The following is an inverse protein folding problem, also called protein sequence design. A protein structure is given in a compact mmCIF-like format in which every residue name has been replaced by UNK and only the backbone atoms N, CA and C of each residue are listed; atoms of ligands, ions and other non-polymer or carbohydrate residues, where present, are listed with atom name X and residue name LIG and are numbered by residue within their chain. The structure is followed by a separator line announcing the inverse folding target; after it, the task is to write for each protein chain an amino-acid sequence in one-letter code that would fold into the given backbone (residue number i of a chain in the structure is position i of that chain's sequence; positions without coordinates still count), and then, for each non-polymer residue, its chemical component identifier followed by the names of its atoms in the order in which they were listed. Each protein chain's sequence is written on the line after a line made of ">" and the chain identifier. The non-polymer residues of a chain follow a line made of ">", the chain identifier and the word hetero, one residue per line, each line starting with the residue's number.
data_IF_967082869564
#
_entry.id   IF_967082869564
#
_cell.length_a   1.000
_cell.length_b   1.000
_cell.length_c   1.000
_cell.angle_alpha   90.00
_cell.angle_beta   90.00
_cell.angle_gamma   90.00
#
_symmetry.space_group_name_H-M   'P 1'
#
loop_
_entity.id
_entity.type
_entity.pdbx_description
1 polymer ?
#
# COMPACT_ATOMS: atom_id res chain seq x y z
N UNK A 1 -13.40 6.10 -29.29
CA UNK A 1 -13.91 5.12 -27.96
C UNK A 1 -12.22 5.23 -26.90
N UNK A 2 -12.13 6.41 -26.25
CA UNK A 2 -10.98 6.31 -25.45
C UNK A 2 -10.29 4.88 -24.62
N UNK A 3 -9.46 4.61 -24.78
CA UNK A 3 -8.93 3.65 -24.50
C UNK A 3 -8.65 4.62 -22.37
N UNK A 4 -9.45 4.15 -21.94
CA UNK A 4 -9.25 4.68 -20.41
C UNK A 4 -8.85 3.02 -19.94
N UNK A 5 -7.63 3.06 -19.95
CA UNK A 5 -6.48 2.05 -19.33
C UNK A 5 -6.57 2.31 -17.63
N UNK A 6 -7.50 2.03 -17.51
CA UNK A 6 -7.78 1.41 -15.66
C UNK A 6 -6.56 1.53 -15.14
N UNK A 7 -6.31 3.01 -15.01
CA UNK A 7 -4.86 2.90 -13.83
C UNK A 7 -4.81 2.51 -12.82
N UNK A 8 -4.78 1.00 -13.16
CA UNK A 8 -5.45 0.40 -11.78
C UNK A 8 -3.91 0.92 -10.25
N UNK A 9 -5.16 1.81 -9.67
CA UNK A 9 -4.40 2.07 -8.19
C UNK A 9 -4.12 1.29 -7.68
N UNK A 10 -2.64 0.87 -7.43
CA UNK A 10 -2.04 -0.39 -6.71
C UNK A 10 -2.35 0.00 -5.06
N UNK A 11 -3.02 -1.04 -4.77
CA UNK A 11 -3.68 -1.34 -3.72
C UNK A 11 -2.67 -2.88 -2.64
N UNK A 12 -2.66 -2.13 -1.07
CA UNK A 12 -2.02 -3.31 -0.50
C UNK A 12 -2.57 -4.09 0.35
N UNK A 13 -3.07 -5.49 0.13
CA UNK A 13 -3.65 -6.30 0.93
C UNK A 13 -3.66 -6.62 2.08
N UNK A 14 -3.47 -5.92 2.72
CA UNK A 14 -3.15 -6.34 4.58
C UNK A 14 -3.03 -7.86 4.92
N UNK A 15 -4.46 -8.35 4.50
CA UNK A 15 -5.04 -9.37 4.55
C UNK A 15 -4.36 -11.33 3.99
N UNK A 16 -3.11 -10.31 2.75
CA UNK A 16 -1.98 -11.25 2.66
C UNK A 16 -0.95 -11.10 2.96
N UNK A 17 -0.38 -12.18 3.68
CA UNK A 17 0.55 -12.44 4.49
C UNK A 17 2.07 -12.10 3.60
N UNK A 18 1.41 -12.35 2.36
CA UNK A 18 2.78 -12.15 1.18
C UNK A 18 3.17 -10.72 0.80
N UNK A 19 1.68 -10.48 0.48
CA UNK A 19 1.77 -8.98 0.02
C UNK A 19 2.33 -8.14 1.29
N UNK A 20 2.13 -8.39 2.22
CA UNK A 20 1.97 -7.83 3.79
C UNK A 20 3.87 -7.91 4.04
N UNK A 21 4.43 -8.55 3.54
CA UNK A 21 5.79 -8.75 3.93
C UNK A 21 6.59 -8.28 2.55
N UNK A 22 6.09 -8.22 1.49
CA UNK A 22 6.44 -7.24 0.18
C UNK A 22 6.55 -6.16 0.26
N UNK A 23 5.22 -5.50 0.77
CA UNK A 23 4.97 -3.77 1.26
C UNK A 23 5.89 -3.61 1.97
N UNK A 24 6.17 -4.22 3.41
CA UNK A 24 7.23 -3.96 4.22
C UNK A 24 8.75 -3.84 4.30
N UNK A 25 8.75 -4.74 2.85
CA UNK A 25 10.55 -4.37 2.30
C UNK A 25 10.41 -3.85 1.54
N UNK A 26 9.31 -3.30 0.61
CA UNK A 26 9.40 -1.85 -0.33
C UNK A 26 9.39 -0.62 0.62
N UNK A 27 9.04 -0.61 1.96
CA UNK A 27 8.62 0.44 2.37
C UNK A 27 9.46 0.91 3.45
N UNK A 28 10.07 -0.46 4.03
CA UNK A 28 11.40 0.00 5.10
C UNK A 28 10.50 -0.34 6.26
N UNK A 29 9.57 -0.97 6.39
CA UNK A 29 8.80 -0.86 7.91
C UNK A 29 8.13 -2.05 8.04
N UNK A 30 7.43 -2.22 9.59
CA UNK A 30 6.89 -3.47 10.17
C UNK A 30 6.00 -3.40 9.65
N UNK A 31 5.09 -4.90 9.85
CA UNK A 31 3.61 -5.23 9.37
C UNK A 31 2.67 -4.32 10.56
N UNK A 32 2.73 -4.05 11.36
CA UNK A 32 2.04 -3.09 12.39
C UNK A 32 1.98 -1.90 11.73
N UNK A 33 3.24 -0.98 11.71
CA UNK A 33 3.45 -0.11 10.94
C UNK A 33 2.69 -0.14 9.22
N UNK A 34 2.59 -0.89 8.37
CA UNK A 34 1.91 -0.97 7.23
C UNK A 34 0.65 -1.02 7.73
N UNK A 35 -0.04 -1.42 8.40
CA UNK A 35 -1.49 -1.92 8.82
C UNK A 35 -2.05 -1.09 9.65
N UNK A 36 -1.17 -0.12 10.78
CA UNK A 36 -1.36 1.53 11.11
C UNK A 36 -1.38 2.62 9.92
N UNK A 37 -0.62 2.91 8.89
CA UNK A 37 -0.64 3.28 7.87
C UNK A 37 -1.79 3.10 7.48
N UNK A 38 -2.37 1.62 6.53
CA UNK A 38 -3.29 1.64 5.58
C UNK A 38 -4.42 1.93 6.68
N UNK A 39 -4.77 1.73 7.56
CA UNK A 39 -5.81 1.79 8.53
C UNK A 39 -6.07 3.51 8.61
N UNK A 40 -5.22 4.10 8.34
CA UNK A 40 -4.84 5.77 8.50
C UNK A 40 -4.93 6.73 7.35
N UNK A 41 -4.59 6.27 5.93
CA UNK A 41 -5.03 6.62 4.89
C UNK A 41 -5.29 5.96 3.57
N UNK A 42 -5.60 5.10 3.41
CA UNK A 42 -6.41 3.84 3.10
C UNK A 42 -5.44 2.60 2.51
N UNK A 43 -5.83 2.21 2.07
CA UNK A 43 -5.01 0.73 1.22
C UNK A 43 -4.42 1.14 0.23
N UNK A 44 -4.01 1.75 -0.64
CA UNK A 44 -3.58 2.78 -2.01
C UNK A 44 -1.83 2.89 -1.52
N UNK A 45 -1.46 2.22 -2.16
CA UNK A 45 0.20 2.24 -1.83
C UNK A 45 0.87 3.67 -2.20
N UNK A 46 0.13 4.52 -3.22
CA UNK A 46 0.35 5.91 -3.14
C UNK A 46 0.12 6.43 -1.76
N UNK A 47 -1.01 6.82 -0.98
CA UNK A 47 -1.54 7.16 -0.03
C UNK A 47 -0.29 6.96 1.06
N UNK A 48 -0.20 5.36 1.49
CA UNK A 48 0.91 4.57 2.40
C UNK A 48 1.54 5.20 2.75
N UNK A 49 2.84 5.12 1.28
CA UNK A 49 3.96 5.52 0.70
C UNK A 49 4.05 6.95 1.06
N UNK A 50 3.10 8.01 1.39
CA UNK A 50 3.21 9.33 1.37
C UNK A 50 3.16 9.25 3.12
N UNK A 51 2.63 8.74 3.32
CA UNK A 51 2.30 8.71 5.05
C UNK A 51 3.76 7.67 5.62
N UNK A 52 4.16 6.88 5.23
CA UNK A 52 5.58 5.82 5.83
C UNK A 52 7.07 6.73 5.21
N UNK A 53 6.28 8.29 4.36
CA UNK A 53 7.79 9.39 4.42
C UNK A 53 8.43 9.80 5.49
N UNK A 54 9.24 9.29 5.91
CA UNK A 54 10.36 10.40 6.81
C UNK A 54 11.32 10.91 5.93
#
# INVERSE_FOLDING_TARGET
>A
MGDYKNITVKQINISDPSDVMNWCEAFGCTEKQLAEAVNLVGSTVAAVRRHLYF
#
